data_IF_535155640804
#
_entry.id   IF_535155640804
#
_cell.length_a   1.000
_cell.length_b   1.000
_cell.length_c   1.000
_cell.angle_alpha   90.00
_cell.angle_beta   90.00
_cell.angle_gamma   90.00
#
_symmetry.space_group_name_H-M   'P 1'
#
loop_
_entity.id
_entity.type
_entity.pdbx_description
1 polymer ?
#
# COMPACT_ATOMS: atom_id res chain seq x y z
N UNK A 1 -23.26 -30.15 0.76
CA UNK A 1 -24.46 -31.71 0.84
C UNK A 1 -25.24 -32.05 0.44
N UNK A 2 -25.47 -31.52 -0.47
CA UNK A 2 -26.97 -31.83 -1.57
C UNK A 2 -26.92 -32.97 -2.77
N UNK A 3 -25.37 -33.31 -3.42
CA UNK A 3 -25.06 -34.56 -3.90
C UNK A 3 -25.05 -36.05 -3.29
N UNK A 4 -25.27 -35.85 -2.02
CA UNK A 4 -25.75 -37.77 -1.71
C UNK A 4 -26.96 -38.15 -1.89
N UNK A 5 -27.95 -37.05 -1.83
CA UNK A 5 -29.51 -37.30 -1.94
C UNK A 5 -29.96 -38.38 -3.38
N UNK A 6 -29.66 -37.70 -4.43
CA UNK A 6 -29.86 -38.19 -5.61
C UNK A 6 -29.18 -39.45 -6.07
N UNK A 7 -27.81 -39.32 -5.67
CA UNK A 7 -27.16 -40.62 -5.74
C UNK A 7 -27.92 -41.68 -5.28
N UNK A 8 -28.43 -41.94 -4.41
CA UNK A 8 -29.06 -42.91 -3.78
C UNK A 8 -30.31 -43.07 -3.73
N UNK A 9 -31.03 -42.26 -4.44
CA UNK A 9 -32.40 -42.38 -5.40
C UNK A 9 -32.37 -42.96 -6.63
N UNK A 10 -31.21 -42.19 -7.22
CA UNK A 10 -30.68 -43.46 -8.45
C UNK A 10 -30.19 -44.72 -8.43
N UNK A 11 -29.89 -44.99 -7.13
CA UNK A 11 -29.64 -46.51 -6.75
C UNK A 11 -30.05 -47.40 -6.54
N UNK A 12 -31.15 -46.49 -5.44
CA UNK A 12 -32.52 -47.12 -5.88
C UNK A 12 -33.64 -47.68 -6.87
N UNK A 13 -33.73 -46.77 -7.88
CA UNK A 13 -34.54 -47.43 -9.15
C UNK A 13 -33.47 -48.13 -10.19
N UNK A 14 -32.05 -48.16 -10.15
CA UNK A 14 -31.33 -49.13 -10.49
C UNK A 14 -31.90 -50.12 -9.82
N UNK A 15 -31.42 -50.69 -9.10
CA UNK A 15 -32.24 -52.10 -7.86
C UNK A 15 -33.39 -52.49 -8.56
N UNK A 16 -34.23 -51.58 -8.28
CA UNK A 16 -35.55 -51.90 -8.53
C UNK A 16 -35.88 -52.52 -9.97
N UNK A 17 -35.18 -51.71 -10.85
CA UNK A 17 -35.58 -52.50 -12.58
C UNK A 17 -34.38 -53.63 -12.42
N UNK A 18 -33.52 -54.04 -11.88
CA UNK A 18 -33.19 -55.32 -12.09
C UNK A 18 -33.65 -55.98 -11.41
N UNK A 19 -34.10 -56.49 -9.95
CA UNK A 19 -35.15 -57.28 -9.74
C UNK A 19 -36.40 -57.19 -10.26
N UNK A 20 -36.85 -56.62 -11.46
CA UNK A 20 -38.40 -56.61 -12.21
C UNK A 20 -37.77 -57.09 -13.06
N UNK A 21 -36.04 -57.00 -13.53
CA UNK A 21 -35.96 -58.11 -14.45
C UNK A 21 -35.27 -59.42 -14.49
N UNK A 22 -34.66 -59.67 -13.33
CA UNK A 22 -34.91 -60.96 -13.03
C UNK A 22 -36.12 -61.53 -12.39
N UNK A 23 -37.48 -61.17 -11.96
CA UNK A 23 -38.65 -61.84 -11.65
C UNK A 23 -39.27 -62.00 -13.03
N UNK A 24 -39.38 -61.59 -13.95
CA UNK A 24 -39.34 -61.81 -15.55
C UNK A 24 -38.95 -62.72 -15.79
N UNK A 25 -37.68 -63.07 -15.57
CA UNK A 25 -36.64 -64.40 -16.21
C UNK A 25 -37.03 -65.56 -15.36
N UNK A 26 -37.40 -65.03 -14.17
CA UNK A 26 -37.66 -66.63 -13.25
C UNK A 26 -38.72 -67.21 -13.90
N UNK A 27 -40.20 -66.13 -14.06
CA UNK A 27 -41.45 -66.49 -13.99
C UNK A 27 -41.48 -67.19 -15.72
N UNK A 28 -40.33 -66.92 -17.03
CA UNK A 28 -40.46 -67.00 -17.73
C UNK A 28 -39.91 -68.82 -18.02
N UNK A 29 -38.59 -68.87 -16.74
CA UNK A 29 -38.27 -70.36 -17.08
C UNK A 29 -39.14 -71.17 -16.16
N UNK A 30 -39.86 -70.97 -14.95
CA UNK A 30 -40.94 -71.66 -13.97
C UNK A 30 -41.75 -71.84 -15.97
N UNK A 31 -42.57 -71.01 -16.69
CA UNK A 31 -43.61 -71.30 -17.58
C UNK A 31 -42.83 -72.47 -18.32
N UNK A 32 -41.32 -72.32 -18.78
CA UNK A 32 -40.72 -73.14 -19.62
C UNK A 32 -41.07 -74.93 -19.35
N UNK A 33 -40.37 -74.52 -17.90
CA UNK A 33 -40.70 -76.13 -17.00
C UNK A 33 -41.89 -76.70 -17.34
N UNK A 34 -42.59 -75.57 -16.75
CA UNK A 34 -43.88 -76.65 -16.82
C UNK A 34 -44.70 -76.84 -17.94
N UNK A 35 -44.55 -76.18 -18.94
CA UNK A 35 -44.78 -76.43 -20.39
C UNK A 35 -44.37 -77.78 -20.77
N UNK A 36 -42.63 -77.65 -20.45
CA UNK A 36 -41.99 -79.14 -20.75
C UNK A 36 -42.78 -80.42 -20.41
N UNK A 37 -42.96 -79.90 -18.99
CA UNK A 37 -43.05 -81.19 -17.92
C UNK A 37 -45.30 -81.53 -18.56
N UNK A 38 -45.59 -80.74 -18.68
CA UNK A 38 -46.93 -81.06 -19.46
C UNK A 38 -46.95 -82.09 -20.61
N UNK A 39 -46.19 -81.57 -21.16
CA UNK A 39 -45.97 -81.94 -22.59
C UNK A 39 -45.75 -83.21 -22.88
N UNK A 40 -44.80 -83.80 -21.85
CA UNK A 40 -43.76 -84.76 -22.15
C UNK A 40 -44.59 -85.87 -20.98
N UNK A 41 -45.01 -87.14 -21.84
CA UNK A 41 -45.20 -88.11 -21.44
C UNK A 41 -43.99 -89.39 -21.63
N UNK A 42 -42.91 -89.34 -20.85
CA UNK A 42 -41.63 -90.07 -20.48
C UNK A 42 -41.61 -91.17 -20.48
N UNK A 43 -41.77 -92.70 -21.72
CA UNK A 43 -41.62 -93.94 -21.65
C UNK A 43 -40.34 -93.96 -21.43
N UNK A 44 -39.55 -94.75 -19.89
CA UNK A 44 -38.16 -95.05 -20.10
C UNK A 44 -37.70 -96.77 -21.15
N UNK A 45 -37.35 -96.28 -22.22
CA UNK A 45 -36.73 -97.05 -22.74
C UNK A 45 -35.62 -98.25 -22.06
N UNK A 46 -34.75 -97.83 -22.07
CA UNK A 46 -33.64 -98.05 -20.96
C UNK A 46 -33.16 -97.60 -19.23
N UNK A 47 -33.17 -98.99 -18.89
CA UNK A 47 -32.69 -98.47 -16.73
C UNK A 47 -31.57 -97.40 -17.02
N UNK A 48 -31.88 -96.29 -16.56
CA UNK A 48 -30.72 -95.36 -16.11
C UNK A 48 -29.40 -95.72 -15.35
N UNK A 49 -29.42 -96.75 -14.77
CA UNK A 49 -28.89 -97.31 -13.84
C UNK A 49 -27.72 -98.43 -14.20
N UNK A 50 -28.17 -98.98 -15.34
CA UNK A 50 -27.07 -100.56 -15.45
C UNK A 50 -27.26 -100.34 -17.44
N UNK A 51 -28.26 -99.55 -17.97
CA UNK A 51 -28.30 -99.56 -18.91
C UNK A 51 -28.87 -100.53 -19.97
N UNK A 52 -29.91 -101.57 -19.56
CA UNK A 52 -30.22 -102.67 -20.04
C UNK A 52 -31.81 -101.96 -20.03
N UNK A 53 -31.66 -102.49 -22.00
CA UNK A 53 -33.15 -102.36 -22.60
C UNK A 53 -34.30 -102.85 -21.64
N UNK A 54 -35.41 -102.43 -21.47
CA UNK A 54 -36.64 -102.43 -20.62
C UNK A 54 -37.57 -102.44 -22.03
N UNK A 55 -37.69 -102.49 -23.09
CA UNK A 55 -38.26 -102.68 -24.23
C UNK A 55 -39.07 -104.87 -23.54
N UNK A 56 -40.43 -104.79 -23.67
CA UNK A 56 -41.00 -106.12 -23.62
C UNK A 56 -40.68 -106.92 -22.42
N UNK A 57 -40.56 -106.42 -21.00
CA UNK A 57 -40.20 -107.26 -20.11
C UNK A 57 -41.57 -107.10 -19.41
N UNK A 58 -42.20 -108.25 -18.95
CA UNK A 58 -43.40 -108.60 -18.14
C UNK A 58 -43.19 -107.53 -16.86
N UNK A 59 -43.86 -106.68 -16.93
CA UNK A 59 -44.10 -105.26 -16.18
C UNK A 59 -45.59 -105.69 -15.61
N UNK A 60 -45.76 -106.45 -14.34
CA UNK A 60 -47.04 -106.22 -12.97
C UNK A 60 -47.46 -104.95 -13.85
N UNK A 61 -49.05 -104.47 -13.44
CA UNK A 61 -49.80 -103.11 -14.26
C UNK A 61 -49.40 -102.36 -13.11
N UNK A 62 -49.10 -102.66 -11.86
CA UNK A 62 -49.12 -101.50 -11.13
C UNK A 62 -47.50 -101.54 -10.27
N UNK A 63 -46.05 -101.99 -11.07
CA UNK A 63 -44.75 -101.33 -10.68
C UNK A 63 -44.25 -101.03 -11.82
N UNK A 64 -43.38 -100.32 -11.43
CA UNK A 64 -42.74 -98.89 -11.85
C UNK A 64 -41.54 -99.75 -13.27
N UNK A 65 -41.92 -99.37 -14.07
CA UNK A 65 -41.54 -100.18 -15.68
C UNK A 65 -39.57 -100.22 -15.54
N UNK A 66 -38.87 -99.36 -14.69
CA UNK A 66 -37.63 -99.06 -14.26
C UNK A 66 -37.05 -99.75 -13.41
N UNK A 67 -37.60 -100.02 -12.23
CA UNK A 67 -36.92 -100.95 -10.89
C UNK A 67 -37.73 -102.05 -10.52
N UNK A 68 -39.09 -102.28 -11.35
CA UNK A 68 -39.84 -103.24 -10.84
C UNK A 68 -40.40 -103.08 -9.29
N UNK A 69 -40.02 -102.31 -8.52
CA UNK A 69 -40.88 -102.12 -7.67
C UNK A 69 -42.17 -101.57 -8.05
N UNK A 70 -43.18 -102.20 -7.18
CA UNK A 70 -44.49 -101.40 -6.72
C UNK A 70 -44.52 -100.21 -7.09
N UNK A 71 -45.29 -99.48 -8.00
CA UNK A 71 -45.48 -98.25 -8.61
C UNK A 71 -45.80 -97.94 -7.16
N UNK A 72 -45.60 -96.94 -6.19
CA UNK A 72 -46.41 -96.26 -4.89
C UNK A 72 -47.64 -95.63 -5.28
N UNK A 73 -47.98 -96.39 -5.74
CA UNK A 73 -49.97 -96.44 -5.68
C UNK A 73 -49.79 -94.68 -4.29
N UNK A 74 -50.69 -93.66 -5.45
CA UNK A 74 -50.94 -92.29 -4.50
C UNK A 74 -51.69 -92.81 -2.77
N UNK A 75 -51.42 -93.52 -2.78
CA UNK A 75 -51.81 -94.28 -1.83
C UNK A 75 -50.94 -94.20 -0.35
N UNK A 76 -49.58 -94.10 -0.73
CA UNK A 76 -48.48 -93.24 0.47
C UNK A 76 -47.92 -91.89 0.66
N UNK A 77 -48.99 -91.21 -0.45
CA UNK A 77 -48.97 -89.91 0.18
C UNK A 77 -49.72 -89.25 0.64
N UNK A 78 -50.14 -89.61 1.79
CA UNK A 78 -51.31 -88.66 2.56
C UNK A 78 -51.64 -87.82 2.28
N UNK A 79 -53.05 -87.85 1.23
CA UNK A 79 -53.68 -86.65 0.96
C UNK A 79 -54.39 -85.69 1.79
N UNK A 80 -54.18 -85.90 2.92
CA UNK A 80 -54.10 -84.86 4.20
C UNK A 80 -52.79 -83.96 4.02
N UNK A 81 -51.69 -84.99 4.16
CA UNK A 81 -50.39 -84.18 4.22
C UNK A 81 -49.99 -82.95 3.27
N UNK A 82 -50.92 -83.53 2.27
CA UNK A 82 -50.06 -82.72 0.90
C UNK A 82 -51.09 -81.56 0.62
N UNK A 83 -52.41 -81.37 1.42
CA UNK A 83 -53.77 -80.62 1.61
C UNK A 83 -52.92 -79.65 2.74
N UNK A 84 -52.89 -80.16 3.86
CA UNK A 84 -51.91 -79.86 4.80
C UNK A 84 -50.67 -78.49 4.60
N UNK A 85 -50.04 -79.19 3.96
CA UNK A 85 -48.99 -78.65 2.77
C UNK A 85 -48.93 -77.34 2.57
N UNK A 86 -50.05 -77.52 1.33
CA UNK A 86 -50.78 -76.24 0.66
C UNK A 86 -51.67 -75.81 1.28
N UNK A 87 -52.10 -75.44 2.02
CA UNK A 87 -53.01 -74.93 2.72
C UNK A 87 -51.68 -74.20 3.93
N UNK A 88 -50.94 -74.80 4.34
CA UNK A 88 -50.00 -73.77 5.03
C UNK A 88 -49.27 -72.85 4.03
N UNK A 89 -48.84 -73.43 2.73
CA UNK A 89 -48.36 -72.22 1.79
C UNK A 89 -48.99 -71.18 0.87
N UNK A 90 -50.37 -71.30 1.02
CA UNK A 90 -51.54 -70.66 0.94
C UNK A 90 -51.73 -69.35 2.21
N UNK A 91 -51.17 -70.24 3.32
CA UNK A 91 -51.28 -69.23 4.54
C UNK A 91 -50.19 -68.45 4.65
N UNK A 92 -48.73 -68.23 3.93
CA UNK A 92 -47.71 -67.73 4.29
C UNK A 92 -47.45 -66.92 3.18
N UNK A 93 -48.21 -67.30 1.81
CA UNK A 93 -48.62 -66.69 0.63
C UNK A 93 -49.55 -65.20 0.80
N UNK A 94 -50.71 -65.68 1.66
CA UNK A 94 -51.61 -64.33 2.19
C UNK A 94 -50.95 -63.81 3.66
N UNK A 95 -50.18 -64.81 4.26
CA UNK A 95 -49.12 -63.28 5.05
C UNK A 95 -48.14 -62.45 4.22
N UNK A 96 -47.39 -62.81 3.13
CA UNK A 96 -46.41 -62.39 2.74
C UNK A 96 -46.89 -61.28 1.78
N UNK A 97 -48.52 -61.49 1.18
CA UNK A 97 -49.15 -60.55 0.40
C UNK A 97 -49.27 -59.36 1.21
N UNK A 98 -49.95 -59.71 2.58
CA UNK A 98 -50.64 -58.30 3.91
C UNK A 98 -49.24 -57.81 4.44
N UNK A 99 -48.08 -57.72 4.24
CA UNK A 99 -46.74 -57.42 4.75
C UNK A 99 -46.31 -56.63 3.26
N UNK A 100 -46.24 -57.38 2.26
CA UNK A 100 -45.73 -56.25 1.01
C UNK A 100 -46.91 -54.81 0.75
N UNK A 101 -48.41 -55.30 1.63
CA UNK A 101 -49.35 -54.46 1.02
C UNK A 101 -49.45 -53.50 2.24
N UNK A 102 -48.98 -53.34 3.22
CA UNK A 102 -48.70 -52.46 4.14
C UNK A 102 -47.40 -51.88 4.10
N UNK A 103 -46.18 -52.53 3.73
CA UNK A 103 -45.16 -51.72 3.15
C UNK A 103 -45.45 -50.41 1.98
N UNK A 104 -45.91 -51.01 1.16
CA UNK A 104 -46.19 -50.57 0.19
C UNK A 104 -47.22 -49.05 0.62
N UNK A 105 -47.94 -48.94 1.66
CA UNK A 105 -48.58 -48.50 2.24
C UNK A 105 -47.47 -47.02 3.07
N UNK A 106 -46.64 -48.00 3.45
CA UNK A 106 -45.74 -47.20 4.45
C UNK A 106 -44.43 -46.10 3.43
N UNK A 107 -44.57 -46.91 2.40
CA UNK A 107 -43.61 -46.15 1.22
C UNK A 107 -44.01 -45.55 0.92
N UNK A 108 -45.75 -45.09 0.22
CA UNK A 108 -46.59 -43.93 -0.26
C UNK A 108 -46.21 -43.12 0.88
N UNK A 109 -47.04 -43.55 2.00
CA UNK A 109 -46.36 -42.10 3.13
C UNK A 109 -45.49 -41.46 3.47
N UNK A 110 -44.39 -42.43 3.45
CA UNK A 110 -42.64 -41.53 3.65
C UNK A 110 -42.39 -41.37 2.48
N UNK A 111 -42.99 -41.08 1.11
CA UNK A 111 -42.51 -40.55 -0.46
C UNK A 111 -43.54 -39.13 -0.19
N UNK A 112 -44.75 -39.02 0.50
CA UNK A 112 -46.05 -37.98 0.08
C UNK A 112 -44.83 -37.04 1.40
N UNK A 113 -44.84 -37.72 2.53
CA UNK A 113 -43.79 -37.02 3.08
C UNK A 113 -42.92 -36.16 2.58
N UNK A 114 -41.97 -36.90 2.51
CA UNK A 114 -40.69 -36.51 1.32
C UNK A 114 -40.87 -35.28 0.39
N UNK A 115 -42.25 -35.50 -0.12
CA UNK A 115 -42.36 -34.39 -1.14
C UNK A 115 -43.09 -33.54 -0.49
N UNK A 116 -43.23 -33.19 0.72
CA UNK A 116 -44.13 -31.74 1.57
C UNK A 116 -43.00 -31.19 2.38
N UNK A 117 -41.85 -31.97 2.45
CA UNK A 117 -40.48 -31.73 3.59
C UNK A 117 -39.69 -30.93 2.18
N UNK A 118 -39.63 -31.18 1.10
CA UNK A 118 -39.07 -30.89 0.11
C UNK A 118 -39.26 -29.24 -0.49
N UNK A 119 -41.06 -29.62 -0.32
CA UNK A 119 -41.54 -28.38 -1.09
C UNK A 119 -41.59 -26.96 0.18
N UNK A 120 -41.91 -27.34 1.58
CA UNK A 120 -41.23 -26.95 2.52
C UNK A 120 -39.94 -25.69 2.55
N UNK A 121 -39.12 -26.44 2.18
CA UNK A 121 -37.66 -26.28 2.39
C UNK A 121 -36.99 -25.48 1.39
N UNK A 122 -37.85 -25.84 -0.02
CA UNK A 122 -37.45 -25.22 -1.34
C UNK A 122 -38.32 -23.47 -0.87
N UNK A 123 -39.71 -23.16 -0.12
CA UNK A 123 -40.40 -22.41 0.05
C UNK A 123 -39.85 -21.42 1.37
N UNK A 124 -39.52 -22.22 2.36
CA UNK A 124 -38.26 -21.35 3.82
C UNK A 124 -37.51 -20.88 2.88
N UNK A 125 -36.78 -21.53 2.13
CA UNK A 125 -35.44 -20.79 1.45
C UNK A 125 -35.46 -19.65 0.51
N UNK A 126 -36.56 -19.68 -0.38
CA UNK A 126 -36.84 -18.80 -0.86
C UNK A 126 -37.44 -17.25 0.10
N UNK A 127 -37.94 -17.62 0.61
CA UNK A 127 -38.38 -16.94 1.79
C UNK A 127 -37.21 -15.84 2.71
N UNK A 128 -36.41 -16.85 2.92
CA UNK A 128 -35.16 -16.07 3.68
C UNK A 128 -34.05 -15.49 2.57
N UNK A 129 -34.15 -16.04 0.88
CA UNK A 129 -33.66 -14.59 0.61
C UNK A 129 -34.13 -13.45 -0.15
N UNK A 130 -35.87 -13.65 0.26
CA UNK A 130 -36.36 -12.38 -0.26
C UNK A 130 -36.27 -11.69 1.17
N UNK A 131 -36.13 -11.86 2.58
CA UNK A 131 -35.68 -11.74 3.53
C UNK A 131 -34.59 -11.01 3.65
N UNK A 132 -33.42 -11.85 3.28
CA UNK A 132 -31.92 -11.40 3.03
C UNK A 132 -32.17 -10.18 2.43
N UNK A 133 -32.46 -10.23 0.85
CA UNK A 133 -32.76 -9.08 0.09
C UNK A 133 -33.50 -7.70 0.47
N UNK A 134 -34.23 -7.81 1.00
CA UNK A 134 -34.91 -6.72 1.75
C UNK A 134 -34.55 -5.97 2.92
N UNK A 135 -33.51 -6.97 3.75
CA UNK A 135 -33.68 -6.51 5.03
C UNK A 135 -31.83 -6.07 5.01
N UNK A 136 -31.08 -6.96 4.51
CA UNK A 136 -29.74 -7.00 4.70
C UNK A 136 -29.11 -6.71 3.45
N UNK A 137 -29.44 -7.06 2.60
CA UNK A 137 -28.91 -6.15 1.29
C UNK A 137 -28.80 -4.60 1.35
N UNK A 138 -29.57 -3.67 1.72
CA UNK A 138 -30.04 -2.40 1.66
C UNK A 138 -29.22 -1.68 3.03
N UNK A 139 -28.63 -2.28 4.11
CA UNK A 139 -27.69 -2.05 4.94
C UNK A 139 -26.38 -1.65 4.75
N UNK A 140 -26.01 -3.22 3.83
CA UNK A 140 -24.93 -2.90 3.32
C UNK A 140 -24.14 -1.99 2.15
N UNK A 141 -25.48 -1.79 1.73
CA UNK A 141 -25.39 -0.51 0.69
C UNK A 141 -25.19 0.76 1.37
N UNK A 142 -25.84 1.12 2.43
CA UNK A 142 -25.97 2.21 3.43
C UNK A 142 -24.55 2.43 4.26
N UNK A 143 -23.92 1.10 4.22
CA UNK A 143 -22.47 1.29 4.39
C UNK A 143 -21.84 1.63 4.00
N UNK A 144 -21.67 0.87 2.59
CA UNK A 144 -20.92 1.19 1.87
C UNK A 144 -20.50 2.86 0.97
N UNK A 145 -21.96 3.19 0.74
CA UNK A 145 -22.33 4.26 0.97
C UNK A 145 -21.51 5.79 2.01
N UNK A 146 -21.48 5.61 2.86
CA UNK A 146 -21.41 6.15 4.30
C UNK A 146 -19.93 5.72 4.37
N UNK A 147 -19.26 4.59 4.51
CA UNK A 147 -18.10 4.47 4.08
C UNK A 147 -17.49 5.54 2.82
N UNK A 148 -17.85 5.05 1.83
CA UNK A 148 -17.45 6.22 0.29
C UNK A 148 -17.49 7.43 0.99
N UNK A 149 -18.34 8.10 1.52
CA UNK A 149 -18.43 9.49 2.16
C UNK A 149 -17.34 9.89 3.01
N UNK A 150 -17.12 9.26 3.71
CA UNK A 150 -15.99 8.90 4.71
C UNK A 150 -14.57 9.39 4.00
N UNK A 151 -14.57 8.86 2.74
CA UNK A 151 -13.39 8.46 2.36
C UNK A 151 -13.45 9.55 1.69
N UNK A 152 -13.98 10.21 0.35
CA UNK A 152 -14.23 11.73 -0.09
C UNK A 152 -14.21 12.71 1.20
N UNK A 153 -14.94 12.88 1.84
CA UNK A 153 -14.31 13.88 3.00
C UNK A 153 -13.06 14.10 3.80
N UNK A 154 -12.02 12.64 4.40
CA UNK A 154 -10.95 12.90 4.59
C UNK A 154 -10.00 13.00 3.72
N UNK A 155 -10.00 12.77 1.91
CA UNK A 155 -9.52 13.33 1.16
C UNK A 155 -9.67 14.73 1.05
N UNK A 156 -10.82 15.15 1.13
CA UNK A 156 -11.02 16.70 1.03
C UNK A 156 -10.21 17.76 2.40
N UNK A 157 -10.78 17.08 3.39
CA UNK A 157 -9.81 17.28 4.72
C UNK A 157 -8.21 17.63 4.70
N UNK A 158 -7.74 16.84 4.24
CA UNK A 158 -6.10 16.52 3.79
C UNK A 158 -5.90 17.53 2.50
N UNK A 159 -6.74 17.49 1.82
CA UNK A 159 -6.42 18.81 0.81
C UNK A 159 -6.27 20.17 0.86
N UNK A 160 -7.33 20.37 1.96
CA UNK A 160 -7.40 21.31 2.78
C UNK A 160 -6.23 21.98 3.50
N UNK A 161 -5.93 20.73 4.44
CA UNK A 161 -4.63 20.99 5.18
C UNK A 161 -3.28 21.00 4.24
N UNK A 162 -3.25 20.32 3.33
CA UNK A 162 -2.04 20.70 2.62
C UNK A 162 -2.07 22.34 1.79
N UNK A 163 -3.30 22.78 1.45
CA UNK A 163 -3.68 24.31 1.34
C UNK A 163 -3.43 25.06 2.56
N UNK A 164 -3.63 25.07 3.41
CA UNK A 164 -3.28 25.62 4.75
C UNK A 164 -2.11 25.97 5.18
N UNK A 165 -1.14 24.32 4.75
CA UNK A 165 0.58 23.97 5.32
C UNK A 165 1.15 25.15 4.21
N UNK A 166 0.89 24.58 2.82
CA UNK A 166 1.11 25.70 1.79
C UNK A 166 1.02 27.34 2.01
N UNK A 167 0.16 28.02 2.22
CA UNK A 167 0.18 29.25 2.98
C UNK A 167 0.99 29.91 4.02
N UNK A 168 0.75 29.17 5.17
CA UNK A 168 1.49 29.13 6.04
C UNK A 168 3.38 29.21 5.56
N UNK A 169 3.55 28.57 4.67
CA UNK A 169 5.36 28.43 4.42
C UNK A 169 5.39 29.89 3.18
N UNK A 170 4.23 30.21 2.13
CA UNK A 170 4.45 31.17 1.69
C UNK A 170 4.27 32.30 2.80
N UNK A 171 3.54 32.57 3.59
CA UNK A 171 3.86 33.69 4.47
C UNK A 171 4.96 33.90 5.33
N UNK A 172 5.43 32.69 5.79
CA UNK A 172 7.13 32.37 6.42
C UNK A 172 8.22 32.65 5.44
N UNK A 173 8.11 32.31 3.85
CA UNK A 173 8.59 33.21 2.90
C UNK A 173 8.88 34.65 3.19
N UNK A 174 7.61 35.66 2.89
CA UNK A 174 7.14 36.55 2.78
C UNK A 174 7.59 37.47 3.56
N UNK A 175 7.85 36.90 5.05
CA UNK A 175 8.50 37.46 6.54
C UNK A 175 9.34 37.63 6.08
N UNK A 176 10.42 36.69 5.57
CA UNK A 176 11.65 36.79 5.43
C UNK A 176 12.70 37.04 4.57
N UNK A 177 11.35 37.82 3.13
CA UNK A 177 11.71 38.57 2.34
C UNK A 177 11.63 40.03 2.85
N UNK A 178 10.83 40.39 3.24
CA UNK A 178 10.53 41.54 4.32
C UNK A 178 12.08 42.09 4.95
N UNK A 179 11.82 41.14 6.62
CA UNK A 179 13.13 41.12 7.06
C UNK A 179 14.64 41.29 6.12
N UNK A 180 14.70 40.53 5.37
CA UNK A 180 16.23 40.56 4.17
C UNK A 180 16.06 42.18 4.09
N UNK A 181 15.03 42.37 3.10
CA UNK A 181 14.78 44.05 2.61
C UNK A 181 15.01 45.16 3.64
N UNK A 182 14.71 45.06 4.80
CA UNK A 182 14.76 46.14 6.04
C UNK A 182 16.34 45.58 6.25
N UNK A 183 16.42 44.71 6.33
CA UNK A 183 18.27 44.48 6.53
C UNK A 183 19.53 45.19 5.58
N UNK A 184 19.10 44.92 4.23
CA UNK A 184 19.84 45.77 2.82
C UNK A 184 19.00 47.30 3.32
N UNK A 185 18.46 47.58 3.61
CA UNK A 185 17.93 48.99 3.39
C UNK A 185 18.73 49.90 4.24
N UNK A 186 19.10 49.12 5.57
CA UNK A 186 20.10 49.49 6.81
C UNK A 186 21.33 49.27 6.55
N UNK A 187 21.61 48.01 5.83
CA UNK A 187 22.81 48.31 5.95
C UNK A 187 23.49 49.15 4.17
N UNK A 188 22.91 49.55 3.56
CA UNK A 188 23.14 50.36 2.30
C UNK A 188 23.04 51.68 2.75
N UNK A 189 21.77 52.07 3.83
CA UNK A 189 22.01 53.29 4.49
C UNK A 189 23.50 54.32 5.57
N UNK A 190 24.13 52.44 5.71
CA UNK A 190 24.92 52.35 6.79
C UNK A 190 25.89 52.71 5.88
N UNK A 191 26.22 51.65 4.98
CA UNK A 191 27.32 52.00 3.67
C UNK A 191 27.44 53.14 2.86
N UNK A 192 26.55 54.22 2.49
CA UNK A 192 26.46 55.46 2.21
C UNK A 192 26.72 56.49 3.22
N UNK A 193 26.42 56.11 3.95
CA UNK A 193 27.15 57.48 5.52
C UNK A 193 28.32 57.14 5.10
N UNK A 194 28.97 56.01 5.80
CA UNK A 194 30.53 55.36 6.09
C UNK A 194 30.85 55.96 4.98
N UNK A 195 31.24 56.03 3.63
CA UNK A 195 31.29 56.54 2.37
C UNK A 195 31.64 57.86 2.25
N UNK A 196 30.53 58.88 2.15
CA UNK A 196 30.47 59.97 2.98
C UNK A 196 31.16 60.54 3.43
N UNK A 197 31.04 60.10 4.86
CA UNK A 197 32.07 60.10 5.69
C UNK A 197 34.03 59.96 5.46
N UNK A 198 34.36 58.60 5.21
CA UNK A 198 35.29 58.90 4.49
C UNK A 198 35.88 59.74 3.05
N UNK A 199 34.80 60.24 2.56
CA UNK A 199 35.03 61.19 1.33
C UNK A 199 35.49 62.58 2.30
N UNK A 200 34.75 62.90 3.14
CA UNK A 200 35.05 64.20 3.90
C UNK A 200 36.29 64.28 3.99
N UNK A 201 36.90 63.40 5.43
CA UNK A 201 38.36 62.62 5.50
C UNK A 201 38.95 63.27 4.70
N UNK A 202 39.01 62.77 3.60
CA UNK A 202 39.63 62.40 2.03
C UNK A 202 40.03 64.20 1.99
N UNK A 203 39.16 64.95 1.64
CA UNK A 203 38.81 66.37 1.24
C UNK A 203 39.69 67.35 2.53
N UNK A 204 39.22 67.16 4.08
CA UNK A 204 40.21 67.65 4.96
C UNK A 204 41.74 67.14 4.78
N UNK A 205 41.89 66.18 4.91
CA UNK A 205 43.46 65.97 4.18
C UNK A 205 44.19 66.12 3.34
N UNK A 206 43.79 66.43 1.98
CA UNK A 206 44.05 67.15 0.76
C UNK A 206 44.14 68.74 0.84
N UNK A 207 42.98 69.15 1.99
CA UNK A 207 42.81 70.91 2.26
C UNK A 207 44.39 71.16 3.29
N UNK A 208 44.70 70.20 4.26
CA UNK A 208 45.74 70.13 5.06
C UNK A 208 47.10 69.95 4.08
N UNK A 209 47.35 69.11 3.10
CA UNK A 209 48.38 69.18 2.49
C UNK A 209 48.89 70.24 1.39
N UNK A 210 47.31 71.06 0.60
CA UNK A 210 47.87 72.42 0.72
C UNK A 210 48.22 73.40 1.38
N UNK A 211 47.55 73.65 2.45
CA UNK A 211 47.91 74.44 3.63
C UNK A 211 49.64 74.17 3.65
N UNK A 212 50.15 72.59 4.14
CA UNK A 212 51.33 72.38 4.36
C UNK A 212 52.58 73.01 3.73
N UNK A 213 51.88 72.70 2.26
CA UNK A 213 52.73 72.73 0.64
C UNK A 213 52.86 74.51 0.77
N UNK A 214 51.76 74.99 1.25
CA UNK A 214 52.33 76.72 0.91
C UNK A 214 53.15 77.13 1.61
N UNK A 215 52.85 76.91 3.06
CA UNK A 215 53.69 76.91 4.49
C UNK A 215 55.03 76.88 3.95
N UNK A 216 54.95 75.69 3.63
CA UNK A 216 56.77 74.71 3.30
C UNK A 216 57.27 75.77 1.98
N UNK A 217 56.74 76.04 0.93
CA UNK A 217 56.65 77.30 0.04
C UNK A 217 57.62 78.35 -0.10
N UNK A 218 56.48 79.08 1.40
CA UNK A 218 57.00 80.70 1.88
C UNK A 218 58.06 80.29 2.71
N UNK A 219 58.47 79.14 3.18
CA UNK A 219 59.90 78.88 4.09
C UNK A 219 61.16 79.04 3.26
N UNK A 220 61.00 78.96 1.93
CA UNK A 220 61.62 79.54 0.62
C UNK A 220 63.12 78.40 1.07
N UNK A 221 62.99 76.65 1.57
CA UNK A 221 64.17 76.05 1.53
C UNK A 221 64.87 76.25 0.55
N UNK A 222 66.33 75.95 0.91
CA UNK A 222 67.61 75.71 0.24
C UNK A 222 67.54 74.64 -0.38
N UNK A 223 66.68 73.77 -0.63
CA UNK A 223 66.28 72.15 -1.46
C UNK A 223 65.64 72.55 -2.71
N UNK A 224 65.16 71.82 -3.80
CA UNK A 224 64.33 71.83 -4.25
C UNK A 224 62.99 70.59 -3.80
N UNK A 225 62.22 71.28 -3.19
CA UNK A 225 61.16 70.36 -3.33
C UNK A 225 60.10 69.88 -4.74
N UNK A 226 60.05 68.63 -4.15
CA UNK A 226 59.01 68.22 -5.97
C UNK A 226 57.78 67.63 -5.37
N UNK A 227 57.49 67.14 -4.20
CA UNK A 227 56.17 66.95 -3.85
C UNK A 227 55.87 67.26 -2.22
N UNK A 228 55.35 67.61 -1.52
CA UNK A 228 54.70 67.95 -0.23
C UNK A 228 53.31 67.58 -0.29
N UNK A 229 53.52 66.10 0.71
CA UNK A 229 51.82 65.84 0.95
C UNK A 229 51.88 64.97 2.03
N UNK A 230 50.92 64.99 2.98
CA UNK A 230 50.51 64.29 4.41
C UNK A 230 50.33 62.99 4.01
N UNK A 231 50.77 62.12 4.23
CA UNK A 231 50.45 60.85 3.89
C UNK A 231 48.86 60.38 4.63
N UNK A 232 47.76 60.10 4.32
CA UNK A 232 46.65 59.59 4.42
C UNK A 232 46.39 58.80 5.29
N UNK A 233 47.45 57.69 5.94
CA UNK A 233 47.25 56.30 6.20
C UNK A 233 48.42 56.96 7.75
N UNK A 234 49.17 57.13 7.62
CA UNK A 234 50.02 57.88 8.67
C UNK A 234 49.85 59.05 9.14
N UNK A 235 49.48 59.68 8.46
CA UNK A 235 49.08 61.27 8.75
C UNK A 235 49.98 62.01 9.20
N UNK A 236 51.53 61.26 8.64
CA UNK A 236 53.13 62.21 8.60
C UNK A 236 53.17 63.05 7.64
N UNK A 237 53.96 63.80 7.32
CA UNK A 237 54.62 64.97 6.07
C UNK A 237 55.68 64.01 5.36
N UNK A 238 55.61 63.70 4.33
CA UNK A 238 56.16 63.27 3.37
C UNK A 238 56.86 64.11 2.22
N UNK A 239 57.48 64.57 2.37
CA UNK A 239 58.62 65.38 0.94
C UNK A 239 59.69 64.75 0.74
N UNK A 240 59.47 64.98 -0.97
CA UNK A 240 60.20 64.28 -1.93
C UNK A 240 60.88 65.31 -2.32
N UNK A 241 62.14 65.34 -2.47
CA UNK A 241 63.21 66.02 -3.39
C UNK A 241 63.94 65.55 -4.79
N UNK A 242 64.08 66.54 -5.79
CA UNK A 242 64.63 66.22 -7.01
C UNK A 242 65.76 65.85 -6.67
N UNK A 243 66.92 66.54 -5.98
CA UNK A 243 67.89 65.48 -6.00
C UNK A 243 68.26 64.69 -5.17
N UNK A 244 68.35 63.26 -5.11
CA UNK A 244 68.23 62.11 -5.16
C UNK A 244 69.50 61.62 -5.50
N UNK A 245 70.62 61.97 -4.48
CA UNK A 245 71.58 61.09 -3.85
C UNK A 245 72.51 61.00 -2.40
N UNK A 246 71.59 59.75 -2.08
CA UNK A 246 72.10 59.29 -0.88
C UNK A 246 72.97 60.10 0.30
N UNK A 247 72.49 61.11 0.38
CA UNK A 247 72.71 62.11 1.44
C UNK A 247 71.47 61.95 2.35
N UNK A 248 71.76 61.80 3.61
CA UNK A 248 71.17 62.19 5.02
C UNK A 248 70.41 63.11 4.64
N UNK A 249 69.35 63.27 4.66
CA UNK A 249 68.54 64.75 4.84
C UNK A 249 69.06 65.44 5.83
N UNK A 250 69.79 67.12 5.30
CA UNK A 250 70.30 67.86 6.43
C UNK A 250 68.81 67.55 7.90
N UNK A 251 69.51 67.70 9.17
CA UNK A 251 68.83 67.66 9.94
C UNK A 251 68.06 69.45 10.56
N UNK A 252 68.42 70.49 9.29
CA UNK A 252 68.03 71.70 8.93
C UNK A 252 66.28 71.47 8.36
N UNK A 253 66.70 70.33 7.02
CA UNK A 253 65.44 69.84 6.00
C UNK A 253 64.45 69.46 7.03
N UNK A 254 64.94 68.42 7.59
CA UNK A 254 63.71 67.86 9.06
C UNK A 254 62.88 68.41 9.78
N UNK A 255 63.98 69.82 10.51
CA UNK A 255 63.35 70.75 11.18
C UNK A 255 62.66 71.87 10.30
N UNK A 256 62.76 72.12 9.35
CA UNK A 256 61.84 73.13 8.01
C UNK A 256 61.07 72.18 7.71
N UNK A 257 60.63 70.95 7.47
CA UNK A 257 59.04 70.46 7.59
C UNK A 257 58.54 70.10 8.47
N UNK A 258 59.11 69.27 9.94
CA UNK A 258 58.59 69.55 10.66
C UNK A 258 57.69 70.79 11.24
N UNK A 259 58.67 72.07 11.20
CA UNK A 259 57.93 73.17 11.59
C UNK A 259 56.64 73.43 11.47
N UNK A 260 56.82 73.67 9.58
CA UNK A 260 56.11 73.59 8.57
C UNK A 260 54.61 73.07 8.56
N UNK A 261 54.64 71.58 9.29
CA UNK A 261 53.82 70.70 9.01
C UNK A 261 53.07 70.97 10.55
N UNK A 262 53.72 71.27 11.61
CA UNK A 262 53.66 72.02 12.94
C UNK A 262 52.49 73.14 12.57
N UNK A 263 52.89 74.31 11.80
CA UNK A 263 52.19 75.36 11.56
C UNK A 263 51.08 75.26 10.87
N UNK A 264 50.79 74.40 9.71
CA UNK A 264 49.52 73.92 8.80
C UNK A 264 49.01 73.30 9.58
N UNK A 265 49.43 72.24 10.61
CA UNK A 265 48.20 71.72 11.66
C UNK A 265 47.58 72.63 12.95
N UNK A 266 48.21 73.37 13.10
CA UNK A 266 48.04 74.80 14.12
C UNK A 266 46.63 75.50 13.02
N UNK A 267 47.15 75.98 11.88
CA UNK A 267 46.28 76.98 11.07
C UNK A 267 45.04 75.73 10.60
N UNK A 268 45.31 74.98 10.20
CA UNK A 268 44.49 74.28 9.63
C UNK A 268 43.14 73.70 10.72
N UNK A 269 43.41 73.79 12.25
CA UNK A 269 42.82 73.64 13.62
C UNK A 269 41.83 74.97 13.64
N UNK A 270 42.37 76.59 13.23
CA UNK A 270 41.61 77.89 13.06
C UNK A 270 40.55 77.96 12.08
N UNK A 271 40.80 76.64 11.34
CA UNK A 271 39.88 76.85 9.73
C UNK A 271 39.34 76.10 9.72
N UNK A 272 39.21 74.73 10.76
CA UNK A 272 38.24 73.95 10.52
C UNK A 272 38.78 73.45 12.28
N UNK A 273 37.34 73.92 13.43
CA UNK A 273 37.36 73.91 14.30
C UNK A 273 36.99 72.74 14.94
N UNK A 274 36.34 71.42 14.12
CA UNK A 274 35.55 70.30 14.38
C UNK A 274 36.92 69.27 14.42
N UNK A 275 38.05 69.58 13.88
CA UNK A 275 38.96 68.89 13.62
C UNK A 275 39.82 69.30 14.84
N UNK A 276 40.39 67.95 15.14
CA UNK A 276 41.27 67.50 16.74
C UNK A 276 42.80 67.84 16.46
N UNK A 277 43.25 69.26 16.12
CA UNK A 277 44.49 68.87 16.09
C UNK A 277 45.12 69.87 17.42
N UNK A 278 46.68 70.35 17.68
CA UNK A 278 46.99 70.74 18.76
C UNK A 278 46.20 72.41 18.62
N UNK A 279 45.62 72.95 19.70
CA UNK A 279 45.43 74.30 19.94
C UNK A 279 46.21 75.15 20.66
N UNK A 280 47.59 74.71 20.62
CA UNK A 280 48.80 75.78 20.99
C UNK A 280 49.78 75.27 20.25
N UNK A 281 50.64 75.98 20.03
CA UNK A 281 51.81 75.69 19.54
C UNK A 281 53.36 76.02 20.05
N UNK A 282 53.97 76.02 20.65
CA UNK A 282 55.54 76.34 21.50
C UNK A 282 56.53 76.19 20.05
N UNK A 283 57.46 77.39 19.82
CA UNK A 283 58.99 77.14 18.91
C UNK A 283 59.61 77.53 20.07
N UNK A 284 60.38 76.41 20.45
CA UNK A 284 61.11 77.06 21.13
C UNK A 284 62.76 77.00 20.09
N UNK A 285 63.27 78.52 19.88
CA UNK A 285 64.28 78.93 19.66
C UNK A 285 65.02 77.65 17.89
N UNK A 286 64.20 77.97 17.16
CA UNK A 286 63.84 77.52 15.75
C UNK A 286 65.39 78.27 15.35
N UNK A 287 65.45 79.55 15.58
CA UNK A 287 67.12 79.78 14.86
C UNK A 287 68.37 78.81 14.69
N UNK A 288 68.16 78.05 15.47
CA UNK A 288 69.85 76.69 15.89
C UNK A 288 69.66 76.34 14.68
N UNK A 289 68.69 76.05 13.83
CA UNK A 289 68.53 74.61 12.96
C UNK A 289 68.87 75.66 11.34
N UNK A 290 68.28 76.75 11.36
CA UNK A 290 68.01 77.27 9.77
C UNK A 290 69.67 77.93 9.59
N UNK A 291 70.23 77.86 10.46
CA UNK A 291 71.50 78.84 9.93
C UNK A 291 71.55 80.48 9.49
N UNK A 292 72.40 80.96 10.23
CA UNK A 292 72.13 82.44 9.77
C UNK A 292 72.46 82.24 8.00
N UNK A 293 71.70 82.13 7.47
CA UNK A 293 71.93 82.83 5.61
C UNK A 293 72.06 84.26 5.74
N UNK A 294 73.31 84.82 5.21
CA UNK A 294 73.79 85.61 4.70
C UNK A 294 72.92 85.92 2.87
N UNK A 295 72.80 87.13 3.17
CA UNK A 295 71.99 87.49 1.79
C UNK A 295 70.39 87.16 1.63
N UNK A 296 69.75 88.01 2.19
CA UNK A 296 68.44 88.82 1.86
C UNK A 296 68.79 89.71 1.95
#
# INVERSE_FOLDING_TARGET
MFALTNSALMELRLAKNLLDEQLKKKKAEYANVTQFLQASDFDFVVCPRCMQRLENRPVPADHCVVCLQPDPRDADVDPDVVQQTRRALEEQLQDASAVQDADMQVLQRAQEAAEQAEFRATTLRRQLDALTRNTVAPRFEAIAQSSARVATLKATIDAVAQLRDFWTRARSINQTVRDIAAERKELTAAFKARTADLQSRQTLVAELCTSFRTILEDFQPPWEVESAVVDPDSYLPVVTTRSSRKSRRPAAASACVNLAYSLALFEFGLTHPDVLVPSFLIIDSPRRVFGNNPEG
#
